data_IF_726211333231
#
_entry.id   IF_726211333231
#
_cell.length_a   1.000
_cell.length_b   1.000
_cell.length_c   1.000
_cell.angle_alpha   90.00
_cell.angle_beta   90.00
_cell.angle_gamma   90.00
#
_symmetry.space_group_name_H-M   'P 1'
#
loop_
_entity.id
_entity.type
_entity.pdbx_description
1 polymer ?
#
# COMPACT_ATOMS: atom_id res chain seq x y z
N UNK A 1 23.27 -55.36 24.39
CA UNK A 1 24.95 -54.66 24.02
C UNK A 1 23.81 -54.01 23.04
N UNK A 2 23.26 -52.47 22.79
CA UNK A 2 22.60 -51.78 22.01
C UNK A 2 23.34 -50.46 21.32
N UNK A 3 24.07 -50.50 20.47
CA UNK A 3 24.61 -49.55 20.02
C UNK A 3 24.16 -48.32 19.78
N UNK A 4 24.02 -47.41 20.26
CA UNK A 4 23.58 -46.03 20.63
C UNK A 4 24.04 -45.67 19.20
N UNK A 5 23.33 -45.67 18.20
CA UNK A 5 24.18 -44.58 17.02
C UNK A 5 23.73 -43.32 17.54
N UNK A 6 24.89 -42.40 17.68
CA UNK A 6 25.22 -40.94 17.94
C UNK A 6 25.23 -40.79 16.49
N UNK A 7 24.19 -39.96 16.30
CA UNK A 7 23.78 -39.33 14.75
C UNK A 7 24.89 -38.13 14.78
N UNK A 8 26.01 -38.26 14.16
CA UNK A 8 26.89 -37.00 14.27
C UNK A 8 26.36 -35.96 13.23
N UNK A 9 25.45 -35.21 13.99
CA UNK A 9 25.17 -33.79 13.08
C UNK A 9 26.00 -32.69 13.05
N UNK A 10 26.68 -32.73 11.79
CA UNK A 10 27.71 -32.30 11.45
C UNK A 10 27.70 -30.47 11.47
N UNK A 11 28.77 -29.92 12.24
CA UNK A 11 28.82 -28.52 12.73
C UNK A 11 28.10 -27.75 11.51
N UNK A 12 26.80 -27.62 11.31
CA UNK A 12 26.70 -26.46 10.34
C UNK A 12 27.59 -25.03 9.98
N UNK A 13 28.09 -25.66 8.57
CA UNK A 13 29.23 -24.24 8.23
C UNK A 13 29.36 -23.33 8.31
N UNK A 14 29.68 -22.59 8.65
CA UNK A 14 29.72 -20.95 8.60
C UNK A 14 29.34 -20.11 7.25
N UNK A 15 29.21 -20.79 6.07
CA UNK A 15 28.32 -20.39 4.94
C UNK A 15 27.06 -19.73 5.07
N UNK A 16 26.13 -20.18 6.12
CA UNK A 16 24.97 -19.68 6.41
C UNK A 16 24.53 -18.16 6.55
N UNK A 17 25.41 -17.45 7.22
CA UNK A 17 25.04 -16.31 7.46
C UNK A 17 24.83 -15.26 6.26
N UNK A 18 25.62 -15.21 5.15
CA UNK A 18 25.04 -14.10 4.60
C UNK A 18 23.96 -14.85 3.30
N UNK A 19 22.89 -16.12 3.57
CA UNK A 19 21.90 -16.56 3.29
C UNK A 19 20.98 -16.72 4.13
N UNK A 20 20.74 -16.65 5.29
CA UNK A 20 20.20 -15.74 6.61
C UNK A 20 19.95 -14.13 6.55
N UNK A 21 20.94 -13.63 6.15
CA UNK A 21 21.11 -12.06 5.72
C UNK A 21 20.02 -11.76 4.82
N UNK A 22 20.39 -12.89 3.53
CA UNK A 22 19.01 -12.60 2.34
C UNK A 22 17.69 -12.88 2.84
N UNK A 23 17.41 -14.02 3.31
CA UNK A 23 16.20 -14.67 3.54
C UNK A 23 15.63 -13.45 4.53
N UNK A 24 16.15 -12.88 5.58
CA UNK A 24 15.50 -11.90 6.65
C UNK A 24 15.11 -10.71 5.85
N UNK A 25 16.06 -10.10 4.56
CA UNK A 25 15.33 -9.17 3.71
C UNK A 25 14.54 -9.32 3.36
N UNK A 26 14.44 -10.39 2.72
CA UNK A 26 13.20 -10.69 2.18
C UNK A 26 12.05 -11.17 2.72
N UNK A 27 11.76 -11.73 4.46
CA UNK A 27 10.99 -11.79 5.01
C UNK A 27 9.95 -10.29 5.22
N UNK A 28 11.43 -9.86 5.52
CA UNK A 28 11.12 -8.01 6.55
C UNK A 28 10.18 -7.41 6.10
N UNK A 29 10.94 -7.64 4.30
CA UNK A 29 10.39 -6.65 3.22
C UNK A 29 9.12 -7.08 2.83
N UNK A 30 8.68 -8.22 2.81
CA UNK A 30 7.27 -9.22 3.24
C UNK A 30 6.00 -8.42 4.09
N UNK A 31 7.04 -9.19 5.47
CA UNK A 31 6.22 -8.39 6.53
C UNK A 31 6.01 -6.65 6.52
N UNK A 32 6.26 -5.85 5.37
CA UNK A 32 6.67 -4.69 5.44
C UNK A 32 7.23 -3.68 6.25
N UNK A 33 8.10 -4.31 6.65
CA UNK A 33 9.00 -3.11 7.56
C UNK A 33 9.77 -2.08 6.46
N UNK A 34 10.07 -0.59 7.02
CA UNK A 34 10.73 0.10 6.38
C UNK A 34 12.12 0.13 5.75
N UNK A 35 12.32 0.74 4.96
CA UNK A 35 13.68 0.27 3.81
C UNK A 35 14.77 1.05 5.31
N UNK A 36 14.66 1.49 6.29
CA UNK A 36 15.38 1.82 7.25
C UNK A 36 15.81 1.24 8.30
N UNK A 37 13.97 0.95 8.93
CA UNK A 37 14.26 0.01 9.99
C UNK A 37 14.63 -1.26 9.68
N UNK A 38 14.68 -1.65 8.58
CA UNK A 38 15.10 -3.35 8.09
C UNK A 38 16.68 -3.24 7.67
N UNK A 39 17.56 -1.99 7.22
CA UNK A 39 18.20 -1.91 7.70
C UNK A 39 19.55 -1.98 8.89
N UNK A 40 18.27 -1.37 9.90
CA UNK A 40 19.06 -1.73 11.92
C UNK A 40 19.00 -2.87 12.02
N UNK A 41 17.69 -3.52 11.45
CA UNK A 41 17.19 -5.00 11.56
C UNK A 41 18.47 -6.13 11.22
N UNK A 42 18.65 -5.79 9.93
CA UNK A 42 20.03 -6.46 9.05
C UNK A 42 21.05 -6.02 10.13
N UNK A 43 21.60 -5.01 10.32
CA UNK A 43 23.15 -4.40 10.91
C UNK A 43 22.74 -5.37 12.73
N UNK A 44 22.11 -5.56 13.17
CA UNK A 44 21.87 -6.30 14.78
C UNK A 44 21.78 -7.71 14.58
N UNK A 45 21.29 -8.05 13.45
CA UNK A 45 21.10 -9.87 12.79
C UNK A 45 22.42 -10.11 12.57
N UNK A 46 23.20 -9.46 11.76
CA UNK A 46 25.11 -9.53 11.81
C UNK A 46 25.76 -9.76 13.13
N UNK A 47 25.24 -8.92 13.50
CA UNK A 47 26.59 -8.56 14.99
C UNK A 47 25.93 -10.07 15.47
N UNK A 48 24.65 -10.13 15.86
CA UNK A 48 24.31 -11.60 16.48
C UNK A 48 25.09 -12.78 16.44
N UNK A 49 24.35 -12.76 14.64
CA UNK A 49 25.30 -13.82 13.52
C UNK A 49 27.16 -14.06 13.97
N UNK A 50 27.15 -12.68 14.06
CA UNK A 50 29.14 -12.63 14.01
C UNK A 50 29.38 -12.98 15.70
N UNK A 51 28.59 -12.67 16.51
CA UNK A 51 28.70 -12.87 17.91
C UNK A 51 28.33 -14.40 18.12
N UNK A 52 27.65 -14.88 17.60
CA UNK A 52 27.19 -16.58 17.86
C UNK A 52 28.21 -17.24 16.73
N UNK A 53 29.21 -16.88 16.01
CA UNK A 53 30.35 -17.64 15.34
C UNK A 53 31.75 -17.02 16.22
N UNK A 54 32.02 -16.04 16.86
CA UNK A 54 32.52 -15.81 16.97
C UNK A 54 32.98 -16.99 18.56
N UNK A 55 31.87 -17.41 19.29
CA UNK A 55 31.49 -18.52 20.48
C UNK A 55 31.44 -20.07 19.76
N UNK A 56 31.27 -19.59 18.85
CA UNK A 56 31.17 -21.39 18.10
C UNK A 56 29.89 -21.85 17.70
N UNK A 57 28.89 -21.23 18.04
CA UNK A 57 27.43 -21.17 17.97
C UNK A 57 26.75 -21.51 16.65
N UNK A 58 26.21 -22.72 16.49
CA UNK A 58 25.41 -22.56 15.16
C UNK A 58 24.34 -21.40 14.68
N UNK A 59 24.06 -21.23 13.90
CA UNK A 59 23.18 -20.31 13.36
C UNK A 59 22.41 -20.47 13.81
N UNK A 60 21.39 -21.95 13.85
CA UNK A 60 20.30 -21.59 15.23
C UNK A 60 20.08 -21.70 16.07
N UNK A 61 21.17 -21.41 17.08
CA UNK A 61 21.20 -20.35 18.29
C UNK A 61 20.65 -19.19 18.14
N UNK A 62 20.36 -18.38 17.16
CA UNK A 62 20.92 -17.22 16.93
C UNK A 62 18.78 -17.22 16.42
N UNK A 63 18.85 -17.54 14.87
CA UNK A 63 17.51 -17.65 14.81
C UNK A 63 16.55 -18.34 14.89
N UNK A 64 16.59 -19.81 15.65
CA UNK A 64 15.79 -21.07 16.00
C UNK A 64 15.93 -21.64 14.60
N UNK A 65 14.99 -22.96 15.29
CA UNK A 65 14.60 -24.09 13.73
C UNK A 65 13.97 -23.39 13.13
N UNK A 66 13.16 -22.48 12.96
CA UNK A 66 12.15 -22.37 12.37
C UNK A 66 12.41 -20.50 11.65
N UNK A 67 13.58 -19.85 11.26
CA UNK A 67 14.32 -18.74 10.72
C UNK A 67 12.82 -17.74 10.26
N UNK A 68 11.88 -18.42 9.53
CA UNK A 68 10.86 -17.24 9.26
C UNK A 68 9.84 -16.49 10.41
N UNK A 69 9.82 -17.56 11.13
CA UNK A 69 9.16 -17.34 12.17
C UNK A 69 9.02 -16.47 13.30
N UNK A 70 10.59 -16.66 13.71
CA UNK A 70 11.51 -16.09 14.45
C UNK A 70 11.99 -14.37 14.36
N UNK A 71 12.19 -14.50 12.64
CA UNK A 71 12.47 -12.82 11.98
C UNK A 71 11.26 -12.35 11.94
N UNK A 72 10.21 -12.43 11.57
CA UNK A 72 8.88 -12.30 11.43
C UNK A 72 8.69 -11.55 13.13
N UNK A 73 8.69 -12.86 14.46
CA UNK A 73 8.00 -12.19 15.18
C UNK A 73 9.21 -10.92 16.05
N UNK A 74 10.39 -11.51 15.69
CA UNK A 74 11.23 -9.74 15.94
C UNK A 74 10.94 -8.70 15.12
N UNK A 75 10.55 -8.42 14.12
CA UNK A 75 9.95 -7.09 13.33
C UNK A 75 8.19 -6.72 14.04
N UNK A 76 7.61 -8.02 14.71
CA UNK A 76 6.21 -7.67 15.06
C UNK A 76 6.42 -7.46 16.51
N UNK A 77 7.23 -7.74 17.44
CA UNK A 77 7.40 -7.77 18.78
C UNK A 77 7.69 -5.99 18.85
N UNK A 78 9.13 -5.48 17.63
CA UNK A 78 9.04 -4.23 17.21
C UNK A 78 8.15 -3.20 17.11
N UNK A 79 7.02 -3.47 16.57
CA UNK A 79 5.95 -3.01 15.92
C UNK A 79 6.27 -2.20 14.58
N UNK A 80 7.07 -3.15 13.76
CA UNK A 80 7.92 -2.61 12.48
C UNK A 80 7.19 -3.08 11.30
N UNK A 81 6.16 -4.00 11.46
CA UNK A 81 6.01 -5.04 10.60
C UNK A 81 4.40 -4.27 10.07
N UNK A 82 4.28 -3.95 8.66
CA UNK A 82 2.90 -3.36 8.20
C UNK A 82 3.00 -2.14 8.06
N UNK A 83 4.42 -1.43 7.96
CA UNK A 83 4.84 0.13 8.33
C UNK A 83 4.86 0.47 6.95
N UNK A 84 5.43 -0.50 5.92
CA UNK A 84 5.69 0.40 4.61
C UNK A 84 4.67 0.82 3.78
N UNK A 85 4.88 2.29 3.00
CA UNK A 85 3.85 2.23 2.23
C UNK A 85 2.59 2.11 1.27
N UNK A 86 4.32 1.26 0.49
CA UNK A 86 3.61 -0.04 -0.72
C UNK A 86 3.09 1.23 -1.68
N UNK A 87 3.24 2.31 -2.13
CA UNK A 87 2.36 3.14 -2.84
C UNK A 87 2.64 2.39 -4.43
N UNK A 88 3.81 1.72 -4.44
CA UNK A 88 3.50 1.00 -6.12
C UNK A 88 2.48 -0.07 -5.96
N UNK A 89 2.28 -0.40 -5.19
CA UNK A 89 0.69 -0.93 -5.10
C UNK A 89 -0.71 -0.27 -5.16
N UNK A 90 -0.38 0.85 -3.93
CA UNK A 90 -2.03 1.07 -3.88
C UNK A 90 -1.91 2.25 -4.82
N UNK A 91 -1.47 2.73 -5.35
CA UNK A 91 -1.84 3.80 -6.53
C UNK A 91 -2.22 3.29 -7.62
N UNK A 92 -1.29 1.86 -8.45
CA UNK A 92 -2.21 1.63 -9.80
C UNK A 92 -3.50 1.24 -9.30
N UNK A 93 -3.50 0.59 -8.21
CA UNK A 93 -4.92 -0.65 -7.99
C UNK A 93 -6.19 0.81 -7.24
N UNK A 94 -6.08 1.75 -7.09
CA UNK A 94 -6.73 3.28 -7.09
C UNK A 94 -7.11 3.46 -8.09
N UNK A 95 -6.32 4.04 -9.10
CA UNK A 95 -6.29 4.59 -10.28
C UNK A 95 -6.99 3.42 -11.23
N UNK A 96 -6.72 2.28 -11.29
CA UNK A 96 -7.79 1.20 -11.85
C UNK A 96 -8.83 1.28 -11.54
N UNK A 97 -9.08 1.11 -10.06
CA UNK A 97 -10.39 1.28 -10.03
C UNK A 97 -11.51 2.35 -10.47
N UNK A 98 -10.62 3.79 -10.25
CA UNK A 98 -11.73 5.20 -10.46
C UNK A 98 -11.75 5.45 -11.98
N UNK A 99 -10.43 4.46 -12.89
CA UNK A 99 -10.86 4.57 -14.33
C UNK A 99 -11.81 4.10 -14.66
N UNK A 100 -11.60 2.35 -14.09
CA UNK A 100 -13.15 1.61 -14.30
C UNK A 100 -14.46 1.77 -14.08
N UNK A 101 -14.68 2.59 -12.80
CA UNK A 101 -16.09 3.27 -12.42
C UNK A 101 -16.18 4.32 -13.22
N UNK A 102 -15.39 5.22 -13.93
CA UNK A 102 -15.57 5.95 -14.78
C UNK A 102 -15.83 5.87 -16.39
N UNK A 103 -15.00 4.46 -16.86
CA UNK A 103 -15.33 4.18 -18.26
C UNK A 103 -16.70 3.82 -18.47
N UNK A 104 -17.79 3.53 -18.00
CA UNK A 104 -19.40 3.77 -18.41
C UNK A 104 -19.60 5.43 -18.52
N UNK A 105 -19.29 6.37 -17.93
CA UNK A 105 -19.09 7.80 -17.98
C UNK A 105 -18.56 8.27 -19.25
N UNK A 106 -17.41 7.63 -19.59
CA UNK A 106 -16.53 7.96 -20.46
C UNK A 106 -17.30 7.35 -21.86
N UNK A 107 -18.29 6.21 -22.13
CA UNK A 107 -18.84 6.02 -22.91
C UNK A 107 -19.76 7.01 -23.61
N UNK A 108 -20.45 7.07 -22.89
CA UNK A 108 -21.86 8.12 -22.40
C UNK A 108 -21.17 9.55 -23.40
N UNK A 109 -20.14 10.21 -22.72
CA UNK A 109 -19.68 11.10 -22.72
C UNK A 109 -19.01 10.96 -24.78
N UNK A 110 -18.67 9.69 -24.83
CA UNK A 110 -18.26 9.69 -26.33
C UNK A 110 -19.35 9.94 -27.22
N UNK A 111 -20.76 8.69 -26.84
CA UNK A 111 -21.76 9.03 -27.79
C UNK A 111 -22.35 10.36 -27.63
N UNK A 112 -22.45 11.09 -26.75
CA UNK A 112 -22.76 12.71 -26.55
C UNK A 112 -22.07 13.51 -27.42
N UNK A 113 -20.81 13.46 -27.66
CA UNK A 113 -19.97 14.22 -28.66
C UNK A 113 -19.82 13.79 -29.95
N UNK A 114 -20.42 12.53 -30.39
CA UNK A 114 -20.25 11.93 -31.50
C UNK A 114 -21.62 12.21 -32.71
N UNK A 115 -22.27 11.78 -31.55
CA UNK A 115 -23.93 11.94 -31.94
C UNK A 115 -24.37 13.32 -32.25
N UNK A 116 -24.99 13.80 -33.08
CA UNK A 116 -25.24 14.89 -33.52
C UNK A 116 -27.02 15.00 -33.02
N UNK A 117 -27.85 13.77 -32.70
CA UNK A 117 -29.00 13.97 -32.23
C UNK A 117 -29.33 13.26 -30.93
N UNK A 118 -28.40 12.54 -30.11
CA UNK A 118 -28.49 12.30 -28.83
C UNK A 118 -28.86 13.09 -27.87
N UNK A 119 -30.28 13.26 -27.13
CA UNK A 119 -30.31 14.24 -25.90
C UNK A 119 -30.60 13.35 -25.16
N UNK A 120 -30.31 13.33 -23.71
CA UNK A 120 -30.53 12.85 -22.32
C UNK A 120 -31.37 13.74 -22.08
N UNK A 121 -32.80 13.12 -22.18
CA UNK A 121 -33.96 13.60 -21.44
C UNK A 121 -34.61 12.51 -20.17
N UNK A 122 -34.72 12.83 -19.19
CA UNK A 122 -34.64 14.28 -18.74
C UNK A 122 -33.80 14.53 -17.95
N UNK A 123 -32.80 16.12 -18.10
CA UNK A 123 -31.58 16.43 -17.64
C UNK A 123 -31.16 15.69 -16.27
N UNK A 124 -31.77 15.39 -15.19
CA UNK A 124 -31.47 14.62 -13.87
C UNK A 124 -30.99 13.37 -14.13
N UNK A 125 -31.02 12.95 -14.64
CA UNK A 125 -30.43 11.20 -15.36
C UNK A 125 -28.66 11.64 -15.95
N UNK A 126 -28.14 12.99 -15.98
CA UNK A 126 -26.88 12.96 -16.23
C UNK A 126 -26.23 12.95 -14.92
N UNK A 127 -27.13 14.44 -13.90
CA UNK A 127 -26.76 13.94 -12.60
C UNK A 127 -26.24 12.42 -11.95
N UNK A 128 -27.36 11.36 -11.97
CA UNK A 128 -27.92 10.43 -11.24
C UNK A 128 -26.40 9.69 -12.68
N UNK A 129 -26.33 9.87 -13.43
CA UNK A 129 -24.64 8.80 -14.11
C UNK A 129 -23.86 9.17 -13.54
N UNK A 130 -23.38 10.52 -13.10
CA UNK A 130 -22.38 11.17 -12.84
C UNK A 130 -22.04 10.71 -11.25
N UNK A 131 -23.26 10.32 -10.18
CA UNK A 131 -23.32 10.18 -9.29
C UNK A 131 -22.97 8.57 -8.61
N UNK A 132 -23.42 7.79 -9.69
CA UNK A 132 -23.44 6.01 -9.48
C UNK A 132 -22.03 6.03 -10.51
N UNK A 133 -21.92 6.40 -11.54
CA UNK A 133 -20.23 6.35 -11.96
C UNK A 133 -19.49 6.67 -11.12
N UNK A 134 -19.30 8.04 -10.50
CA UNK A 134 -18.65 8.01 -8.63
C UNK A 134 -18.58 7.40 -7.61
N UNK A 135 -19.74 7.03 -7.54
CA UNK A 135 -19.96 5.97 -6.19
C UNK A 135 -19.22 4.38 -6.91
N UNK A 136 -19.39 4.34 -8.17
CA UNK A 136 -18.79 3.07 -8.64
C UNK A 136 -17.49 3.55 -8.69
N UNK A 137 -16.43 3.92 -9.08
CA UNK A 137 -15.33 4.18 -8.97
C UNK A 137 -14.75 4.58 -7.27
N UNK A 138 -15.21 5.07 -6.66
CA UNK A 138 -15.12 5.14 -5.05
C UNK A 138 -15.29 3.68 -4.54
N UNK A 139 -16.09 2.58 -4.91
CA UNK A 139 -16.49 1.46 -4.37
C UNK A 139 -14.98 0.63 -5.27
N UNK A 140 -15.26 0.32 -6.18
CA UNK A 140 -13.49 -0.18 -6.98
C UNK A 140 -12.61 0.29 -6.29
N UNK A 141 -12.12 1.55 -5.78
CA UNK A 141 -10.84 2.23 -5.62
C UNK A 141 -10.91 1.36 -4.25
N UNK A 142 -11.31 1.63 -3.45
CA UNK A 142 -11.48 0.94 -1.66
C UNK A 142 -11.36 -0.57 -1.80
N UNK A 143 -12.50 -1.26 -2.19
CA UNK A 143 -12.15 -2.78 -2.35
C UNK A 143 -11.04 -3.01 -3.16
N UNK A 144 -11.01 -2.54 -4.01
CA UNK A 144 -9.86 -3.30 -5.19
C UNK A 144 -8.42 -3.02 -4.27
N UNK A 145 -8.19 -1.93 -3.42
CA UNK A 145 -7.21 -1.68 -2.70
C UNK A 145 -7.06 -2.54 -1.23
N UNK A 146 -8.48 -2.37 -0.96
CA UNK A 146 -8.33 -3.94 -0.11
C UNK A 146 -7.94 -5.39 -0.49
N UNK A 147 -8.57 -5.69 -1.62
CA UNK A 147 -8.22 -6.86 -1.71
C UNK A 147 -6.67 -7.02 -2.52
N UNK A 148 -6.24 -6.26 -3.17
CA UNK A 148 -4.68 -6.55 -3.63
C UNK A 148 -3.76 -6.28 -2.11
N UNK A 149 -4.05 -5.20 -1.22
CA UNK A 149 -3.26 -5.58 -0.17
C UNK A 149 -3.26 -6.44 0.76
N UNK A 150 -4.83 -6.90 0.72
CA UNK A 150 -5.39 -8.47 1.26
C UNK A 150 -4.16 -9.90 0.98
N UNK A 151 -4.70 -9.51 -0.41
CA UNK A 151 -3.01 -10.88 -1.25
C UNK A 151 -1.89 -10.75 -1.08
N UNK A 152 -1.42 -9.35 -0.87
CA UNK A 152 0.47 -9.21 -1.07
C UNK A 152 0.15 -9.29 0.33
N UNK A 153 -0.65 -9.86 1.69
CA UNK A 153 -0.18 -9.89 3.00
C UNK A 153 0.05 -9.06 3.62
N UNK A 154 -0.33 -7.57 3.32
CA UNK A 154 -0.55 -6.58 4.68
C UNK A 154 -1.11 -6.80 5.28
N UNK A 155 -0.52 -6.27 6.81
CA UNK A 155 -1.30 -6.30 7.76
C UNK A 155 -2.11 -4.88 7.71
N UNK A 156 -1.99 -4.35 7.40
CA UNK A 156 -2.78 -2.85 7.40
C UNK A 156 -3.60 -3.12 6.17
N UNK A 157 -4.18 -3.55 5.33
CA UNK A 157 -5.10 -3.63 4.09
C UNK A 157 -6.57 -3.04 4.98
N UNK A 158 -7.05 -3.56 6.00
CA UNK A 158 -8.10 -3.26 6.89
C UNK A 158 -8.33 -1.41 6.79
N UNK A 159 -7.16 -1.48 7.78
CA UNK A 159 -6.73 0.34 8.11
C UNK A 159 -6.55 1.22 7.03
N UNK A 160 -6.17 1.25 5.85
CA UNK A 160 -5.50 1.40 4.54
C UNK A 160 -7.16 1.68 4.05
N UNK A 161 -8.02 0.55 3.73
CA UNK A 161 -9.26 0.89 2.61
C UNK A 161 -10.07 1.63 3.48
N UNK A 162 -9.85 2.15 5.28
CA UNK A 162 -10.79 2.45 6.08
C UNK A 162 -10.75 4.13 5.70
N UNK A 163 -9.13 4.66 6.03
CA UNK A 163 -8.32 5.75 6.08
C UNK A 163 -8.83 6.21 4.23
N UNK A 164 -8.81 5.55 3.10
CA UNK A 164 -8.90 5.57 1.78
C UNK A 164 -10.46 5.89 1.94
N UNK A 165 -11.18 5.44 2.36
CA UNK A 165 -12.68 5.22 2.13
C UNK A 165 -13.39 6.83 2.56
N UNK A 166 -12.15 7.19 4.09
CA UNK A 166 -12.49 8.48 4.84
C UNK A 166 -12.37 9.81 4.08
N UNK A 167 -11.14 9.47 3.38
CA UNK A 167 -10.22 10.71 2.77
C UNK A 167 -10.65 10.61 1.07
N UNK A 168 -11.09 9.61 0.25
CA UNK A 168 -11.18 9.86 -0.63
C UNK A 168 -12.25 10.82 -1.23
N UNK A 169 -13.50 10.84 -0.79
CA UNK A 169 -14.64 11.72 -0.64
C UNK A 169 -13.90 13.55 -0.69
N UNK A 170 -13.27 13.54 0.42
CA UNK A 170 -12.65 15.38 0.59
C UNK A 170 -11.31 15.71 -1.04
N UNK A 171 -10.73 14.07 -1.27
CA UNK A 171 -9.69 14.33 -2.55
C UNK A 171 -10.57 14.31 -3.32
N UNK A 172 -11.37 13.96 -3.41
CA UNK A 172 -12.18 13.72 -5.05
C UNK A 172 -13.16 15.31 -5.33
N UNK A 173 -13.27 16.19 -4.19
CA UNK A 173 -14.21 17.40 -4.06
C UNK A 173 -12.77 18.52 -4.48
N UNK A 174 -11.27 18.44 -3.50
CA UNK A 174 -10.06 19.22 -3.95
C UNK A 174 -10.40 18.68 -5.33
N UNK A 175 -9.89 17.09 -6.04
CA UNK A 175 -9.24 17.22 -7.73
C UNK A 175 -10.51 17.64 -8.79
N UNK A 176 -11.76 17.30 -7.88
CA UNK A 176 -12.75 18.65 -9.08
C UNK A 176 -12.74 20.13 -8.71
N UNK A 177 -12.45 20.47 -8.00
CA UNK A 177 -11.54 21.98 -7.80
C UNK A 177 -10.78 23.03 -8.43
N UNK A 178 -9.52 21.27 -8.58
CA UNK A 178 -8.37 21.89 -9.28
C UNK A 178 -8.68 21.92 -10.74
N UNK A 179 -9.21 20.41 -11.10
CA UNK A 179 -9.62 20.45 -12.32
C UNK A 179 -10.48 21.45 -13.26
N UNK A 180 -11.48 22.19 -12.30
CA UNK A 180 -12.40 23.03 -12.67
C UNK A 180 -11.36 24.11 -13.20
N UNK A 181 -10.42 24.69 -12.10
CA UNK A 181 -10.06 25.87 -12.14
C UNK A 181 -8.57 25.93 -13.20
N UNK A 182 -8.23 24.46 -13.45
CA UNK A 182 -7.02 24.48 -14.34
C UNK A 182 -7.68 24.57 -15.89
N UNK A 183 -8.76 23.94 -16.16
CA UNK A 183 -9.63 24.08 -17.38
C UNK A 183 -10.46 25.82 -17.74
N UNK A 184 -10.63 26.26 -16.32
CA UNK A 184 -10.88 28.00 -16.32
C UNK A 184 -9.76 28.63 -16.92
N UNK A 185 -8.51 28.61 -16.31
CA UNK A 185 -7.47 28.77 -16.59
C UNK A 185 -7.25 28.80 -18.43
N UNK A 186 -7.65 27.70 -18.86
CA UNK A 186 -7.34 27.39 -19.95
C UNK A 186 -8.27 27.34 -21.06
N UNK A 187 -9.17 28.53 -20.74
CA UNK A 187 -10.80 28.96 -21.23
C UNK A 187 -11.71 27.79 -21.39
N UNK A 188 -11.67 26.76 -20.54
CA UNK A 188 -12.80 25.75 -20.95
C UNK A 188 -12.87 25.45 -22.76
N UNK A 189 -11.34 25.21 -23.50
CA UNK A 189 -11.46 24.71 -24.61
C UNK A 189 -11.12 22.75 -24.68
N UNK A 190 -12.12 22.72 -25.58
CA UNK A 190 -12.16 20.87 -25.93
C UNK A 190 -11.13 20.79 -26.40
N UNK A 191 -10.02 21.46 -26.57
CA UNK A 191 -8.55 20.88 -27.33
C UNK A 191 -7.65 19.91 -26.10
N UNK A 192 -7.02 19.02 -26.98
CA UNK A 192 -6.29 18.10 -26.45
C UNK A 192 -5.49 18.43 -25.20
N UNK A 193 -4.52 19.61 -25.30
CA UNK A 193 -3.95 19.99 -24.17
C UNK A 193 -4.87 20.45 -22.88
N UNK A 194 -5.93 20.64 -22.90
CA UNK A 194 -6.53 21.38 -21.23
C UNK A 194 -7.08 20.10 -21.22
N UNK A 195 -7.68 18.83 -21.82
CA UNK A 195 -7.75 17.78 -21.25
C UNK A 195 -6.54 16.89 -20.92
N UNK A 196 -5.17 16.87 -21.17
CA UNK A 196 -4.25 16.20 -20.33
C UNK A 196 -4.01 17.19 -19.53
N UNK A 197 -4.34 18.58 -19.59
CA UNK A 197 -3.94 19.20 -18.10
C UNK A 197 -4.68 18.91 -16.68
N UNK A 198 -5.83 18.68 -17.39
CA UNK A 198 -7.16 18.59 -16.33
C UNK A 198 -7.15 17.09 -15.51
N UNK A 199 -6.78 16.43 -16.45
CA UNK A 199 -6.82 15.15 -15.76
C UNK A 199 -5.18 14.86 -15.42
N UNK A 200 -4.61 15.48 -15.87
CA UNK A 200 -3.36 15.34 -15.16
C UNK A 200 -3.22 16.19 -13.33
N UNK A 201 -3.56 17.16 -13.32
CA UNK A 201 -3.74 17.85 -11.87
C UNK A 201 -4.74 17.07 -10.63
N UNK A 202 -5.55 16.37 -11.69
CA UNK A 202 -7.24 15.63 -10.87
C UNK A 202 -6.10 14.32 -10.21
N UNK A 203 -5.37 13.61 -11.34
CA UNK A 203 -4.61 12.75 -10.69
C UNK A 203 -3.37 12.50 -10.07
N UNK A 204 -2.99 13.76 -9.72
CA UNK A 204 -2.03 14.49 -8.80
C UNK A 204 -2.54 14.42 -7.35
N UNK A 205 -3.88 15.46 -7.53
CA UNK A 205 -4.53 15.25 -6.17
C UNK A 205 -5.19 13.76 -5.82
N UNK A 206 -5.36 13.12 -6.64
CA UNK A 206 -5.98 11.77 -5.97
C UNK A 206 -4.97 11.17 -5.67
N UNK A 207 -3.74 11.03 -6.31
CA UNK A 207 -2.47 10.33 -5.95
C UNK A 207 -1.72 10.74 -4.68
N UNK A 208 -2.05 12.28 -4.20
CA UNK A 208 -1.55 12.68 -2.97
C UNK A 208 -2.87 12.28 -1.58
N UNK A 209 -3.63 12.29 -2.06
CA UNK A 209 -4.90 11.52 -1.21
C UNK A 209 -4.95 10.35 -0.84
N UNK A 210 -4.64 9.69 -1.54
CA UNK A 210 -4.35 7.84 -1.34
C UNK A 210 -3.05 8.01 -0.65
N UNK A 211 -2.21 8.45 -0.96
CA UNK A 211 -0.89 8.49 -0.40
C UNK A 211 -0.88 8.92 0.94
N UNK A 212 -1.85 10.07 1.13
CA UNK A 212 -1.99 10.51 2.90
C UNK A 212 -3.11 8.91 3.53
N UNK A 213 -3.86 8.88 2.56
CA UNK A 213 -4.70 7.88 3.88
C UNK A 213 -3.68 6.21 3.78
N UNK A 214 -2.70 5.83 3.49
CA UNK A 214 -1.86 5.12 3.52
C UNK A 214 -0.72 5.46 4.86
N UNK A 215 -0.25 6.94 4.32
CA UNK A 215 0.41 7.38 5.39
C UNK A 215 -0.50 7.43 6.77
N UNK A 216 -1.52 7.95 7.17
CA UNK A 216 -2.45 7.54 8.18
C UNK A 216 -2.55 6.22 8.55
N UNK A 217 -2.86 5.45 7.59
CA UNK A 217 -2.67 3.91 7.96
C UNK A 217 -1.56 3.09 8.65
N UNK A 218 -0.81 3.65 7.83
CA UNK A 218 1.02 2.85 8.89
C UNK A 218 1.71 3.73 9.55
N UNK A 219 1.02 4.78 10.44
CA UNK A 219 1.44 5.53 11.48
C UNK A 219 1.38 5.04 12.82
N UNK A 220 2.70 4.76 13.35
CA UNK A 220 2.42 3.97 14.68
C UNK A 220 1.47 4.88 15.55
N UNK A 221 1.26 4.28 16.33
CA UNK A 221 -0.50 4.58 17.12
C UNK A 221 0.82 5.49 18.43
N UNK A 222 1.26 6.25 18.26
CA UNK A 222 2.17 6.38 19.22
C UNK A 222 2.02 7.76 20.47
N UNK A 223 0.41 8.20 20.27
CA UNK A 223 0.04 8.97 21.10
C UNK A 223 -1.32 9.13 21.78
N UNK A 224 -1.87 8.09 21.61
CA UNK A 224 -3.87 7.73 22.27
C UNK A 224 -3.27 7.36 23.98
N UNK A 225 -2.40 6.29 24.25
CA UNK A 225 -2.20 6.18 25.13
C UNK A 225 -1.64 7.11 26.20
N UNK A 226 -0.78 7.69 26.04
CA UNK A 226 -0.44 9.13 26.98
C UNK A 226 -1.22 9.67 27.22
N UNK A 227 -2.61 10.36 26.49
CA UNK A 227 -3.66 11.34 26.69
C UNK A 227 -4.31 10.42 27.49
N UNK A 228 -4.72 9.23 27.40
CA UNK A 228 -5.71 8.64 28.45
C UNK A 228 -5.13 7.79 30.05
N UNK A 229 -3.39 8.04 29.90
CA UNK A 229 -3.32 7.49 31.47
C UNK A 229 -2.72 9.17 32.08
N UNK A 230 -3.27 10.41 31.33
CA UNK A 230 -2.71 11.76 31.98
C UNK A 230 -4.08 12.13 32.61
N UNK A 231 -5.74 11.75 32.02
CA UNK A 231 -7.06 11.72 32.71
C UNK A 231 -7.46 10.87 33.68
#
# INVERSE_FOLDING_TARGET
>A
MIEASIEHTEPSAPEDGPKILRDAKRIWRRAGVRRADRRALLTELSDELTAADADGLPTSAVVGENPEETLRAWADERGLSGRALRLGVVLPVAFTGIALGFALLAVFLFIGFTRKNVAIEPPYLILGLYAVTALLAYLLAVTGTFIVLRQVGDPRSGSTARWLAATLPAGAAVATAAGVGVARLLGFTTEPETFVATIGIVCVALAVTATVARYLATRPRAASELSTAAA
#
